data_IF_764077898414
#
_entry.id   IF_764077898414
#
_cell.length_a   1.000
_cell.length_b   1.000
_cell.length_c   1.000
_cell.angle_alpha   90.00
_cell.angle_beta   90.00
_cell.angle_gamma   90.00
#
_symmetry.space_group_name_H-M   'P 1'
#
loop_
_entity.id
_entity.type
_entity.pdbx_description
1 polymer ?
#
# COMPACT_ATOMS: atom_id res chain seq x y z
N UNK A 1 -25.81 1.18 -7.06
CA UNK A 1 -24.22 0.97 -6.45
C UNK A 1 -23.76 1.98 -5.62
N UNK A 2 -24.43 2.10 -4.48
CA UNK A 2 -24.15 3.39 -3.39
C UNK A 2 -22.99 4.13 -3.51
N UNK A 3 -23.06 5.20 -3.87
CA UNK A 3 -22.02 6.17 -4.32
C UNK A 3 -22.17 6.99 -3.26
N UNK A 4 -21.79 6.79 -1.64
CA UNK A 4 -21.48 7.40 -0.36
C UNK A 4 -20.61 6.84 0.08
N UNK A 5 -19.42 6.13 0.10
CA UNK A 5 -18.24 5.87 1.05
C UNK A 5 -17.29 6.56 1.29
N UNK A 6 -17.07 7.92 1.09
CA UNK A 6 -15.63 8.66 0.89
C UNK A 6 -16.28 10.23 1.78
N UNK A 7 -17.33 10.28 2.32
CA UNK A 7 -17.87 11.99 2.86
C UNK A 7 -17.51 10.97 4.19
N UNK A 8 -16.37 11.95 4.99
CA UNK A 8 -15.91 12.48 6.16
C UNK A 8 -15.02 11.68 6.73
N UNK A 9 -14.75 10.21 6.08
CA UNK A 9 -13.53 9.33 7.04
C UNK A 9 -12.28 9.96 7.17
N UNK A 10 -11.65 10.14 7.67
CA UNK A 10 -10.15 10.51 8.11
C UNK A 10 -9.34 9.46 8.06
N UNK A 11 -8.33 9.72 7.40
CA UNK A 11 -7.02 8.59 6.73
C UNK A 11 -7.07 7.78 7.97
N UNK A 12 -7.15 8.25 9.39
CA UNK A 12 -6.76 7.44 10.57
C UNK A 12 -8.08 6.61 10.93
N UNK A 13 -9.12 6.30 10.33
CA UNK A 13 -10.10 5.24 10.76
C UNK A 13 -9.93 4.35 9.96
N UNK A 14 -8.76 4.49 8.92
CA UNK A 14 -8.96 3.11 7.93
C UNK A 14 -7.81 1.77 8.72
N UNK A 15 -8.42 0.54 8.77
CA UNK A 15 -7.33 -0.19 9.66
C UNK A 15 -6.18 -0.51 8.95
N UNK A 16 -5.41 -0.47 9.47
CA UNK A 16 -3.59 -0.86 8.25
C UNK A 16 -3.95 -2.00 7.76
N UNK A 17 -4.48 -3.06 7.85
CA UNK A 17 -4.82 -3.84 6.74
C UNK A 17 -5.33 -3.97 5.69
N UNK A 18 -6.51 -3.01 6.16
CA UNK A 18 -6.98 -2.65 4.89
C UNK A 18 -6.19 -1.46 4.10
N UNK A 19 -5.09 -0.68 4.43
CA UNK A 19 -4.45 0.33 3.51
C UNK A 19 -3.10 -0.59 3.22
N UNK A 20 -2.81 -1.74 3.65
CA UNK A 20 -2.06 -2.75 2.77
C UNK A 20 -2.26 -3.12 2.01
N UNK A 21 -3.78 -3.99 2.09
CA UNK A 21 -4.48 -4.54 1.34
C UNK A 21 -4.41 -3.89 0.16
N UNK A 22 -5.18 -2.28 -0.13
CA UNK A 22 -5.39 -1.13 -1.01
C UNK A 22 -4.20 -1.13 -1.89
N UNK A 23 -2.96 -1.07 -1.00
CA UNK A 23 -1.49 -0.92 -1.57
C UNK A 23 -1.00 -1.66 -2.23
N UNK A 24 -1.41 -3.27 -1.91
CA UNK A 24 -0.81 -4.13 -2.87
C UNK A 24 -1.64 -4.59 -4.38
N UNK A 25 -3.30 -4.27 -4.04
CA UNK A 25 -3.94 -4.04 -5.35
C UNK A 25 -3.69 -2.99 -6.13
N UNK A 26 -3.30 -1.88 -5.46
CA UNK A 26 -2.52 -0.56 -6.46
C UNK A 26 -1.29 -1.27 -7.05
N UNK A 27 -0.59 -1.78 -6.34
CA UNK A 27 0.88 -2.42 -7.34
C UNK A 27 0.28 -3.17 -8.19
N UNK A 28 -0.60 -4.21 -8.15
CA UNK A 28 -0.97 -4.92 -9.18
C UNK A 28 -1.48 -4.30 -10.25
N UNK A 29 -2.13 -3.69 -10.08
CA UNK A 29 -2.93 -2.55 -11.24
C UNK A 29 -2.26 -1.62 -12.01
N UNK A 30 -0.49 -1.44 -11.11
CA UNK A 30 0.19 -0.50 -11.82
C UNK A 30 0.87 -1.16 -12.83
N UNK A 31 1.41 -2.42 -12.44
CA UNK A 31 2.44 -3.67 -13.80
C UNK A 31 1.50 -3.97 -15.36
N UNK A 32 -0.03 -3.64 -14.43
CA UNK A 32 -1.39 -3.58 -15.92
C UNK A 32 -1.50 -2.41 -17.10
N UNK A 33 -0.49 -1.40 -16.45
CA UNK A 33 -0.68 -0.05 -17.30
C UNK A 33 -0.05 -0.05 -18.42
N UNK A 34 -0.21 0.12 -19.42
CA UNK A 34 0.27 0.45 -20.85
C UNK A 34 0.50 2.04 -21.44
N UNK A 35 1.68 2.36 -21.58
CA UNK A 35 3.13 1.67 -21.89
C UNK A 35 2.99 1.39 -20.24
N UNK A 36 4.20 0.29 -20.05
CA UNK A 36 4.56 -0.02 -18.87
C UNK A 36 5.28 1.11 -18.29
N UNK A 37 5.31 1.35 -16.74
CA UNK A 37 5.62 1.92 -16.45
C UNK A 37 6.90 1.51 -15.33
N UNK A 38 8.19 2.58 -14.98
CA UNK A 38 8.64 1.81 -13.87
C UNK A 38 8.32 1.75 -12.52
N UNK A 39 8.51 0.62 -11.90
CA UNK A 39 8.01 0.22 -10.40
C UNK A 39 7.96 1.48 -9.14
N UNK A 40 9.38 2.25 -9.54
CA UNK A 40 9.83 3.29 -8.75
C UNK A 40 9.14 4.70 -8.27
N UNK A 41 7.79 4.60 -9.37
CA UNK A 41 6.97 5.39 -9.50
C UNK A 41 5.85 5.45 -8.25
N UNK A 42 5.53 3.92 -8.33
CA UNK A 42 4.51 3.52 -7.27
C UNK A 42 5.46 3.57 -5.83
N UNK A 43 6.66 3.61 -5.53
CA UNK A 43 7.37 3.86 -4.64
C UNK A 43 7.13 4.78 -3.98
N UNK A 44 6.76 5.85 -4.28
CA UNK A 44 6.84 7.42 -4.09
C UNK A 44 5.43 7.64 -3.65
N UNK A 45 5.03 6.84 -3.61
CA UNK A 45 3.46 6.91 -2.52
C UNK A 45 2.92 5.89 -1.95
N UNK A 46 3.93 5.30 -1.18
CA UNK A 46 3.54 4.18 -0.07
C UNK A 46 3.70 4.75 1.05
N UNK A 47 4.22 6.10 1.17
CA UNK A 47 4.17 7.07 2.64
C UNK A 47 2.76 7.17 3.25
N UNK A 48 1.64 7.59 1.89
CA UNK A 48 0.24 7.58 1.99
C UNK A 48 -0.11 6.26 2.64
N UNK A 49 -0.05 5.09 2.69
CA UNK A 49 -0.53 3.75 3.06
C UNK A 49 -0.11 3.19 4.68
N UNK A 50 1.64 3.92 4.25
CA UNK A 50 2.91 3.44 5.61
C UNK A 50 3.11 4.52 6.78
N UNK A 51 1.75 4.77 7.37
CA UNK A 51 2.06 6.15 8.25
C UNK A 51 1.04 5.58 9.38
N UNK A 52 1.73 6.64 10.64
CA UNK A 52 0.30 6.78 12.10
C UNK A 52 0.61 5.21 12.58
N UNK A 53 1.69 4.55 12.58
CA UNK A 53 1.16 3.33 13.23
C UNK A 53 2.98 2.90 13.93
N UNK A 54 2.76 2.12 14.70
CA UNK A 54 4.26 1.68 15.40
C UNK A 54 5.09 0.57 14.27
N UNK A 55 6.26 1.12 14.30
CA UNK A 55 6.56 0.28 12.86
C UNK A 55 6.29 0.51 11.47
N UNK A 56 5.63 1.87 11.39
CA UNK A 56 5.87 2.19 10.15
C UNK A 56 7.26 2.43 9.40
N UNK A 57 7.63 3.38 9.93
CA UNK A 57 9.15 3.28 9.15
C UNK A 57 10.01 2.18 8.53
N UNK A 58 9.89 0.94 9.44
CA UNK A 58 10.63 -0.66 8.94
C UNK A 58 10.03 -0.96 8.34
N UNK A 59 9.04 -0.94 8.30
CA UNK A 59 8.01 -1.56 6.74
C UNK A 59 7.75 -0.98 5.40
N UNK A 60 8.15 0.75 5.49
CA UNK A 60 8.13 1.55 4.61
C UNK A 60 9.56 1.62 3.83
N UNK A 61 11.02 1.19 4.57
CA UNK A 61 11.72 0.66 4.68
C UNK A 61 11.93 -0.18 3.49
N UNK A 62 11.75 -1.23 4.27
CA UNK A 62 11.13 -2.53 3.43
C UNK A 62 10.89 -2.89 2.21
N UNK A 63 9.45 -1.88 2.03
CA UNK A 63 8.61 -2.12 0.90
C UNK A 63 9.37 -1.17 -0.13
N UNK A 64 10.40 -0.43 0.12
CA UNK A 64 11.57 0.24 -0.62
C UNK A 64 11.97 -0.37 -1.49
N UNK A 65 12.39 -1.54 -1.19
CA UNK A 65 13.12 -2.69 -1.82
C UNK A 65 12.67 -3.50 -2.78
N UNK A 66 11.22 -3.33 -3.06
CA UNK A 66 10.31 -4.26 -3.90
C UNK A 66 10.89 -3.98 -4.81
N UNK A 67 10.41 -4.67 -6.21
CA UNK A 67 10.82 -4.21 -7.42
C UNK A 67 9.49 -4.94 -8.17
N UNK A 68 8.82 -5.40 -7.72
CA UNK A 68 7.20 -5.84 -8.75
C UNK A 68 6.41 -6.03 -7.64
N UNK A 69 5.30 -6.01 -7.72
CA UNK A 69 3.77 -6.00 -6.97
C UNK A 69 3.82 -7.47 -6.30
N UNK A 70 4.24 -8.69 -6.77
CA UNK A 70 4.60 -9.49 -6.04
C UNK A 70 5.70 -10.03 -4.55
N UNK A 71 6.52 -9.26 -4.75
CA UNK A 71 7.83 -8.56 -4.16
C UNK A 71 6.99 -8.32 -2.68
N UNK A 72 6.46 -6.69 -3.44
CA UNK A 72 5.53 -5.73 -2.60
C UNK A 72 4.60 -6.64 -1.69
N UNK A 73 4.09 -7.30 -2.37
CA UNK A 73 2.87 -8.42 -1.53
C UNK A 73 3.50 -9.12 -0.72
N UNK A 74 4.52 -10.12 -0.91
CA UNK A 74 4.81 -11.00 0.20
C UNK A 74 5.56 -10.01 0.98
N UNK A 75 6.33 -9.02 1.06
CA UNK A 75 6.45 -7.86 2.09
C UNK A 75 5.24 -7.56 3.35
N UNK A 76 4.29 -7.44 2.52
CA UNK A 76 2.98 -7.43 3.57
C UNK A 76 2.38 -8.05 4.07
N UNK A 77 2.44 -9.39 3.39
CA UNK A 77 2.15 -11.23 4.26
C UNK A 77 3.05 -11.07 5.47
N UNK A 78 4.97 -10.70 5.68
CA UNK A 78 5.70 -11.14 6.61
C UNK A 78 5.01 -10.16 7.50
N UNK A 79 4.28 -9.09 7.18
CA UNK A 79 4.09 -7.83 8.38
C UNK A 79 2.65 -8.35 8.74
N UNK A 80 2.21 -9.15 9.30
CA UNK A 80 0.97 -9.37 9.92
C UNK A 80 0.55 -7.76 10.47
N UNK A 81 -0.43 -7.14 10.48
CA UNK A 81 -0.49 -6.16 10.97
C UNK A 81 -0.91 -6.56 12.66
N UNK A 82 -0.25 -6.05 13.03
CA UNK A 82 -0.41 -6.17 14.70
C UNK A 82 -1.20 -5.29 15.17
N UNK A 83 -2.20 -5.48 15.76
CA UNK A 83 -3.43 -5.05 16.04
C UNK A 83 -2.80 -4.13 17.37
#
# INVERSE_FOLDING_TARGET
MTRAQFAGKKSEDTPLAKKLAALSELAHGFEKLTPRKNFSILKKHIKAFVTGFDGAAELRAELMTAENAAQLEAIIAKHPARA
#
